data_IF_875257814601
#
_entry.id   IF_875257814601
#
_cell.length_a   1.000
_cell.length_b   1.000
_cell.length_c   1.000
_cell.angle_alpha   90.00
_cell.angle_beta   90.00
_cell.angle_gamma   90.00
#
_symmetry.space_group_name_H-M   'P 1'
#
loop_
_entity.id
_entity.type
_entity.pdbx_description
1 polymer ?
#
# COMPACT_ATOMS: atom_id res chain seq x y z
N UNK A 1 15.28 -9.11 -49.46
CA UNK A 1 14.26 -8.03 -48.51
C UNK A 1 13.11 -8.97 -47.63
N UNK A 2 12.97 -9.00 -47.07
CA UNK A 2 11.50 -9.02 -45.89
C UNK A 2 11.33 -8.47 -44.73
N UNK A 3 10.84 -7.64 -44.54
CA UNK A 3 11.11 -6.72 -43.10
C UNK A 3 10.68 -7.54 -41.81
N UNK A 4 11.21 -7.05 -40.84
CA UNK A 4 10.60 -7.18 -39.47
C UNK A 4 9.49 -6.80 -38.96
N UNK A 5 9.78 -6.74 -37.44
CA UNK A 5 8.65 -6.62 -37.06
C UNK A 5 7.81 -7.52 -36.04
N UNK A 6 7.89 -8.17 -34.86
CA UNK A 6 7.27 -8.46 -33.69
C UNK A 6 7.99 -8.84 -32.66
N UNK A 7 8.74 -7.91 -32.30
CA UNK A 7 9.24 -8.34 -30.49
C UNK A 7 7.57 -7.95 -30.23
N UNK A 8 6.90 -8.60 -30.24
CA UNK A 8 5.86 -8.84 -29.32
C UNK A 8 6.56 -8.79 -27.51
N UNK A 9 7.01 -7.75 -27.11
CA UNK A 9 7.33 -6.89 -26.22
C UNK A 9 5.76 -7.64 -24.94
N UNK A 10 6.64 -8.95 -24.08
CA UNK A 10 5.92 -8.76 -22.78
C UNK A 10 5.97 -7.81 -21.96
N UNK A 11 5.08 -6.99 -22.28
CA UNK A 11 4.32 -5.77 -21.37
C UNK A 11 4.20 -6.26 -20.45
N UNK A 12 3.66 -7.22 -19.88
CA UNK A 12 3.12 -8.44 -19.28
C UNK A 12 3.82 -8.68 -17.98
N UNK A 13 3.89 -7.97 -16.93
CA UNK A 13 2.96 -8.18 -15.44
C UNK A 13 3.04 -6.94 -14.80
N UNK A 14 2.99 -6.11 -14.96
CA UNK A 14 2.24 -4.78 -14.25
C UNK A 14 1.00 -4.68 -13.82
N UNK A 15 0.91 -5.40 -12.18
CA UNK A 15 -0.38 -4.93 -11.75
C UNK A 15 -0.53 -3.61 -10.90
N UNK A 16 -1.67 -3.31 -11.13
CA UNK A 16 -2.29 -1.96 -10.58
C UNK A 16 -2.54 -2.31 -8.95
N UNK A 17 -2.50 -1.30 -8.36
CA UNK A 17 -3.22 -1.53 -6.80
C UNK A 17 -4.35 -0.42 -7.09
N UNK A 18 -5.87 -1.12 -5.96
CA UNK A 18 -7.03 -0.76 -6.05
C UNK A 18 -6.87 0.76 -5.46
N UNK A 19 -7.47 1.97 -5.25
CA UNK A 19 -7.79 2.60 -4.43
C UNK A 19 -7.38 2.09 -3.06
N UNK A 20 -8.38 1.64 -2.63
CA UNK A 20 -8.45 1.18 -0.83
C UNK A 20 -6.90 0.16 -0.68
N UNK A 21 -6.55 -0.36 -1.60
CA UNK A 21 -5.07 -0.77 -1.75
C UNK A 21 -4.14 0.23 -1.47
N UNK A 22 -4.09 1.16 -2.37
CA UNK A 22 -3.15 2.68 -1.99
C UNK A 22 -3.25 3.53 -0.93
N UNK A 23 -4.32 3.54 -0.71
CA UNK A 23 -5.14 3.83 0.54
C UNK A 23 -4.08 3.10 2.06
N UNK A 24 -4.71 1.63 2.00
CA UNK A 24 -4.06 0.86 3.16
C UNK A 24 -1.99 0.54 2.91
N UNK A 25 -1.42 0.58 2.14
CA UNK A 25 -0.10 1.11 1.77
C UNK A 25 0.29 2.71 2.47
N UNK A 26 -0.52 4.00 1.87
CA UNK A 26 0.15 4.86 2.57
C UNK A 26 -0.28 5.32 4.13
N UNK A 27 -1.19 4.47 4.73
CA UNK A 27 -1.76 4.69 6.18
C UNK A 27 -0.38 3.76 6.79
N UNK A 28 -0.02 2.53 5.99
CA UNK A 28 0.69 1.43 6.42
C UNK A 28 1.89 2.27 6.77
N UNK A 29 2.31 2.81 5.85
CA UNK A 29 3.81 3.51 5.89
C UNK A 29 4.07 4.39 6.36
N UNK A 30 2.74 5.03 7.19
CA UNK A 30 2.81 6.28 8.06
C UNK A 30 2.62 5.89 9.35
N UNK A 31 1.74 4.73 9.71
CA UNK A 31 1.64 4.17 10.79
C UNK A 31 3.57 3.74 11.09
N UNK A 32 4.23 3.26 10.42
CA UNK A 32 5.56 2.09 10.74
C UNK A 32 6.72 3.92 10.96
N UNK A 33 6.57 5.03 10.28
CA UNK A 33 7.15 6.08 10.46
C UNK A 33 7.24 6.84 11.66
N UNK A 34 5.56 6.44 11.90
CA UNK A 34 5.56 7.00 13.03
C UNK A 34 6.01 6.01 14.41
N UNK A 35 5.92 4.53 14.55
CA UNK A 35 6.27 3.85 15.55
C UNK A 35 7.95 4.04 15.82
N UNK A 36 8.21 4.32 14.61
CA UNK A 36 9.89 4.26 14.48
C UNK A 36 10.40 5.49 15.10
N UNK A 37 9.60 6.62 14.72
CA UNK A 37 9.76 7.80 15.77
C UNK A 37 9.25 8.09 16.91
N UNK A 38 8.37 6.93 17.19
CA UNK A 38 8.00 6.59 19.02
C UNK A 38 8.96 5.69 19.70
N UNK A 39 10.10 5.15 19.24
CA UNK A 39 10.86 4.69 19.84
C UNK A 39 12.25 5.44 19.91
N UNK A 40 12.44 6.11 18.45
CA UNK A 40 13.79 6.79 18.65
C UNK A 40 13.78 8.40 19.12
N UNK A 41 12.86 8.74 18.93
CA UNK A 41 12.82 10.32 19.49
C UNK A 41 10.99 10.49 20.55
N UNK A 42 11.00 9.48 21.59
CA UNK A 42 9.38 9.35 22.44
C UNK A 42 8.83 10.89 23.06
N UNK A 43 9.88 11.94 23.27
CA UNK A 43 9.37 13.13 24.07
C UNK A 43 9.47 14.39 22.62
N UNK A 44 10.01 14.32 21.73
CA UNK A 44 9.89 15.28 20.76
C UNK A 44 8.68 15.81 20.28
N UNK A 45 8.46 16.95 20.58
CA UNK A 45 6.91 17.89 20.18
C UNK A 45 6.62 17.08 18.74
N UNK A 46 7.66 16.95 18.17
CA UNK A 46 7.08 16.33 16.19
C UNK A 46 6.74 15.34 16.26
N UNK A 47 7.24 14.61 16.83
CA UNK A 47 6.55 13.14 17.28
C UNK A 47 5.27 13.33 18.17
N UNK A 48 4.90 13.95 18.63
CA UNK A 48 3.62 13.75 19.17
C UNK A 48 2.75 15.13 18.06
N UNK A 49 2.86 15.98 17.39
CA UNK A 49 2.91 16.59 16.49
C UNK A 49 2.26 15.71 15.25
N UNK A 50 3.02 14.49 14.72
CA UNK A 50 2.54 13.05 14.14
C UNK A 50 1.87 12.33 14.54
N UNK A 51 1.92 11.88 15.92
CA UNK A 51 1.27 11.01 16.32
C UNK A 51 -0.85 11.30 16.26
N UNK A 52 -0.66 12.82 16.59
CA UNK A 52 -1.84 13.23 16.64
C UNK A 52 -2.54 13.51 15.53
N UNK A 53 -1.95 14.10 14.33
CA UNK A 53 -2.36 14.11 13.09
C UNK A 53 -2.81 12.56 12.80
N UNK A 54 -1.95 12.04 12.99
CA UNK A 54 -2.34 10.37 11.95
C UNK A 54 -3.52 9.93 13.12
N UNK A 55 -3.55 10.18 14.63
CA UNK A 55 -4.98 10.18 15.21
C UNK A 55 -6.24 10.50 14.66
N UNK A 56 -6.22 12.17 14.13
CA UNK A 56 -7.28 12.64 13.69
C UNK A 56 -7.57 12.52 11.95
N UNK A 57 -6.45 11.99 11.33
CA UNK A 57 -7.13 12.12 9.90
C UNK A 57 -6.40 10.32 9.56
N UNK A 58 -5.66 8.83 9.86
CA UNK A 58 -5.39 8.16 9.28
C UNK A 58 -6.21 6.72 10.36
N UNK A 59 -6.21 7.21 11.27
CA UNK A 59 -6.77 6.03 12.61
C UNK A 59 -8.00 5.32 12.32
N UNK A 60 -9.34 6.16 12.10
CA UNK A 60 -10.92 6.03 11.70
C UNK A 60 -10.38 5.00 10.39
N UNK A 61 -10.00 5.33 9.03
CA UNK A 61 -9.95 4.94 7.93
C UNK A 61 -8.69 3.78 7.65
N UNK A 62 -7.89 3.32 8.67
CA UNK A 62 -7.26 2.16 8.99
C UNK A 62 -7.99 1.15 9.73
N UNK A 63 -8.94 1.91 10.72
CA UNK A 63 -9.62 0.76 11.28
C UNK A 63 -10.70 0.34 10.17
N UNK A 64 -11.43 1.00 9.55
CA UNK A 64 -12.52 0.60 8.18
C UNK A 64 -11.99 0.05 7.43
N UNK A 65 -10.25 -0.16 6.98
CA UNK A 65 -9.62 -0.76 5.99
C UNK A 65 -9.33 -1.94 6.14
N UNK A 66 -9.29 -2.27 7.40
CA UNK A 66 -8.93 -3.36 8.24
C UNK A 66 -10.38 -4.57 8.48
N UNK A 67 -11.19 -4.08 8.76
CA UNK A 67 -12.48 -4.75 8.64
C UNK A 67 -13.16 -4.98 7.40
N UNK A 68 -12.58 -4.23 6.22
CA UNK A 68 -13.02 -4.45 5.06
C UNK A 68 -12.17 -6.23 4.63
N UNK A 69 -10.37 -5.78 4.92
CA UNK A 69 -9.71 -6.85 4.77
C UNK A 69 -10.80 -7.85 5.26
N UNK A 70 -10.46 -8.20 6.43
CA UNK A 70 -10.99 -8.97 7.19
C UNK A 70 -12.95 -9.93 7.18
N UNK A 71 -13.09 -8.78 6.24
CA UNK A 71 -14.41 -9.54 5.74
C UNK A 71 -14.19 -10.03 4.29
N UNK A 72 -13.18 -10.26 3.93
CA UNK A 72 -13.05 -10.36 2.54
C UNK A 72 -12.99 -12.14 2.64
N UNK A 73 -13.37 -13.37 2.25
CA UNK A 73 -12.70 -14.65 1.98
C UNK A 73 -11.72 -14.78 2.02
N UNK A 74 -11.12 -15.90 2.86
CA UNK A 74 -9.55 -15.94 2.85
C UNK A 74 -9.19 -16.15 1.27
N UNK A 75 -9.66 -17.17 0.69
CA UNK A 75 -9.42 -17.56 -0.67
C UNK A 75 -9.18 -16.34 -1.66
N UNK A 76 -9.96 -15.64 -1.41
CA UNK A 76 -10.28 -14.25 -2.77
C UNK A 76 -9.02 -13.40 -1.78
N UNK A 77 -9.18 -13.14 -0.71
CA UNK A 77 -7.20 -12.67 -0.14
C UNK A 77 -6.50 -13.16 -1.03
N UNK A 78 -6.15 -14.19 -0.26
CA UNK A 78 -5.21 -15.07 -0.84
C UNK A 78 -4.40 -15.19 -2.60
N UNK A 79 -5.77 -15.41 -3.44
CA UNK A 79 -5.89 -14.85 -5.01
C UNK A 79 -5.04 -13.60 -4.85
N UNK A 80 -6.06 -12.30 -4.47
CA UNK A 80 -4.83 -11.41 -4.66
C UNK A 80 -3.74 -10.89 -3.89
N UNK A 81 -3.42 -11.53 -3.32
CA UNK A 81 -1.60 -11.09 -2.68
C UNK A 81 -1.35 -12.05 -3.89
N UNK A 82 -1.54 -13.36 -3.91
CA UNK A 82 -0.44 -14.03 -4.78
C UNK A 82 -0.55 -13.65 -6.35
N UNK A 83 -0.96 -12.43 -7.13
CA UNK A 83 -1.48 -11.89 -8.27
C UNK A 83 -0.57 -10.61 -7.86
N UNK A 84 -0.50 -9.79 -6.73
CA UNK A 84 0.21 -8.76 -6.55
C UNK A 84 1.36 -9.31 -6.16
N UNK A 85 1.78 -10.11 -5.91
CA UNK A 85 3.50 -10.94 -5.90
C UNK A 85 4.40 -11.52 -6.75
N UNK A 86 3.34 -11.84 -7.77
CA UNK A 86 3.87 -12.51 -9.07
C UNK A 86 3.87 -11.58 -9.93
N UNK A 87 2.96 -10.71 -9.75
CA UNK A 87 3.89 -9.02 -10.46
C UNK A 87 5.34 -8.76 -10.79
N UNK A 88 5.86 -8.50 -11.76
CA UNK A 88 6.80 -8.22 -12.34
C UNK A 88 7.27 -6.68 -11.62
N UNK A 89 6.22 -6.38 -11.76
CA UNK A 89 6.15 -4.23 -11.27
C UNK A 89 4.51 -4.06 -10.61
N UNK A 90 4.71 -3.85 -9.78
CA UNK A 90 3.43 -3.66 -8.62
C UNK A 90 3.04 -1.61 -9.16
N UNK A 91 2.33 -1.14 -9.73
CA UNK A 91 1.69 0.24 -9.90
C UNK A 91 1.26 1.14 -9.07
N UNK A 92 1.13 2.08 -8.73
CA UNK A 92 0.63 3.22 -8.00
C UNK A 92 0.60 3.92 -7.59
N UNK A 93 0.10 5.32 -7.16
CA UNK A 93 0.75 6.24 -6.73
C UNK A 93 0.18 6.62 -5.95
N UNK A 94 1.09 6.60 -4.49
CA UNK A 94 1.31 6.46 -3.41
C UNK A 94 0.99 8.27 -2.27
N UNK A 95 -0.04 8.94 -2.98
CA UNK A 95 0.01 10.43 -2.45
C UNK A 95 0.32 10.36 -0.93
N UNK A 96 0.88 11.01 -0.45
CA UNK A 96 1.37 11.46 0.95
C UNK A 96 0.64 12.37 1.75
#
# INVERSE_FOLDING_TARGET
>A
MTEGLGDEGHEGDAVELKDEELRLVAIRRRATQLAVALVTEPFSADTYAQLRSYVERDAEDAQVLVREVLALPPARLRERIAELTRAKSVQGEVTA
#
